data_IF_248012991384
#
_entry.id   IF_248012991384
#
_cell.length_a   1.000
_cell.length_b   1.000
_cell.length_c   1.000
_cell.angle_alpha   90.00
_cell.angle_beta   90.00
_cell.angle_gamma   90.00
#
_symmetry.space_group_name_H-M   'P 1'
#
loop_
_entity.id
_entity.type
_entity.pdbx_description
1 polymer ?
#
# COMPACT_ATOMS: atom_id res chain seq x y z
N UNK A 1 -7.98 15.40 4.03
CA UNK A 1 -6.09 15.22 4.84
C UNK A 1 -5.28 16.21 4.88
N UNK A 2 -4.82 16.40 5.49
CA UNK A 2 -3.73 17.57 5.91
C UNK A 2 -2.39 16.83 5.51
N UNK A 3 -1.88 17.73 4.46
CA UNK A 3 -0.13 17.98 4.32
C UNK A 3 0.38 18.89 4.60
N UNK A 4 2.07 18.87 4.57
CA UNK A 4 2.52 19.60 5.07
C UNK A 4 4.21 19.55 4.19
N UNK A 5 3.70 20.03 2.79
CA UNK A 5 5.04 20.46 1.75
C UNK A 5 6.01 21.17 2.05
N UNK A 6 7.08 20.65 1.38
CA UNK A 6 8.69 21.28 1.70
C UNK A 6 8.24 22.46 1.15
N UNK A 7 7.56 23.15 0.40
CA UNK A 7 6.82 24.20 -0.08
C UNK A 7 5.71 24.72 -0.96
N UNK A 8 5.42 25.63 -0.42
CA UNK A 8 5.39 26.08 0.86
C UNK A 8 5.39 25.91 2.30
N UNK A 9 5.97 26.41 3.31
CA UNK A 9 5.99 25.43 4.42
C UNK A 9 4.77 25.68 4.93
N UNK A 10 4.01 25.09 5.94
CA UNK A 10 2.91 24.76 6.76
C UNK A 10 2.06 23.77 6.01
N UNK A 11 1.00 23.36 7.01
CA UNK A 11 0.06 22.46 6.79
C UNK A 11 -0.70 22.77 6.09
N UNK A 12 -1.68 22.69 4.83
CA UNK A 12 -2.69 22.47 4.23
C UNK A 12 -3.52 21.69 4.33
N UNK A 13 -4.90 22.01 4.36
CA UNK A 13 -5.66 21.32 4.44
C UNK A 13 -5.96 20.73 3.10
N UNK A 14 -5.95 19.54 2.65
CA UNK A 14 -6.62 19.35 1.55
C UNK A 14 -8.32 18.33 1.35
N UNK A 15 -9.07 18.70 0.86
CA UNK A 15 -10.42 17.88 0.93
C UNK A 15 -9.97 16.84 -0.25
N UNK A 16 -10.44 15.33 0.10
CA UNK A 16 -10.14 14.32 -0.53
C UNK A 16 -11.15 13.73 -0.76
N UNK A 17 -12.26 13.92 -1.06
CA UNK A 17 -13.80 13.26 -0.63
C UNK A 17 -13.42 12.33 -1.57
N UNK A 18 -13.98 11.07 -0.44
CA UNK A 18 -14.39 10.09 -0.58
C UNK A 18 -16.14 9.03 -1.27
N UNK A 19 -16.36 8.35 -1.95
CA UNK A 19 -17.60 8.50 -2.02
C UNK A 19 -18.45 7.64 -0.69
N UNK A 20 -18.99 7.94 0.26
CA UNK A 20 -19.31 7.56 1.31
C UNK A 20 -20.17 6.15 1.55
N UNK A 21 -20.27 5.63 0.34
CA UNK A 21 -20.63 3.92 -0.49
C UNK A 21 -19.76 3.36 -0.02
N UNK A 22 -18.20 3.63 -0.21
CA UNK A 22 -16.66 3.22 -0.67
C UNK A 22 -16.54 3.63 0.89
N UNK A 23 -16.90 4.44 1.31
CA UNK A 23 -16.06 4.67 2.80
C UNK A 23 -16.82 3.88 3.74
N UNK A 24 -17.89 3.16 3.68
CA UNK A 24 -18.65 2.54 4.74
C UNK A 24 -18.39 1.21 4.24
N UNK A 25 -17.99 0.90 3.24
CA UNK A 25 -17.80 -0.41 2.29
C UNK A 25 -16.48 -1.77 2.38
N UNK A 26 -15.52 -0.53 2.72
CA UNK A 26 -13.60 -0.47 3.16
C UNK A 26 -13.14 0.55 3.89
N UNK A 27 -12.23 0.01 4.14
CA UNK A 27 -11.07 0.53 4.67
C UNK A 27 -10.19 1.60 4.10
N UNK A 28 -9.17 2.21 5.20
CA UNK A 28 -8.56 3.19 4.54
C UNK A 28 -9.10 3.94 3.47
N UNK A 29 -10.02 4.34 3.88
CA UNK A 29 -10.72 5.46 2.71
C UNK A 29 -11.55 4.62 1.53
N UNK A 30 -11.80 3.60 1.71
CA UNK A 30 -12.47 3.18 0.83
C UNK A 30 -11.60 1.78 0.17
N UNK A 31 -9.94 1.82 0.06
CA UNK A 31 -8.96 1.64 -0.48
C UNK A 31 -9.14 -0.08 -0.38
N UNK A 32 -9.41 -0.78 0.37
CA UNK A 32 -10.25 -2.40 0.45
C UNK A 32 -10.70 -2.80 0.06
N UNK A 33 -12.22 -1.69 -0.37
CA UNK A 33 -13.10 -2.23 -1.46
C UNK A 33 -12.72 -2.71 -2.93
N UNK A 34 -11.85 -1.82 -3.74
CA UNK A 34 -11.14 -1.90 -4.97
C UNK A 34 -9.89 -3.05 -4.91
N UNK A 35 -9.34 -3.32 -3.25
CA UNK A 35 -8.37 -4.34 -3.69
C UNK A 35 -9.20 -5.62 -3.64
N UNK A 36 -10.34 -5.71 -3.16
CA UNK A 36 -11.53 -6.92 -2.85
C UNK A 36 -11.98 -7.21 -4.56
N UNK A 37 -12.54 -6.26 -5.01
CA UNK A 37 -13.04 -6.16 -6.49
C UNK A 37 -12.39 -6.48 -7.36
N UNK A 38 -10.70 -5.97 -6.78
CA UNK A 38 -9.86 -6.34 -7.73
C UNK A 38 -9.68 -7.86 -8.04
N UNK A 39 -9.47 -7.92 -6.65
CA UNK A 39 -8.79 -9.79 -6.44
C UNK A 39 -9.65 -10.75 -6.74
N UNK A 40 -11.60 -10.24 -6.27
CA UNK A 40 -12.45 -11.07 -6.99
C UNK A 40 -12.36 -11.38 -8.79
N UNK A 41 -11.78 -10.42 -9.40
CA UNK A 41 -12.04 -10.71 -10.65
C UNK A 41 -10.68 -11.55 -11.33
N UNK A 42 -9.81 -11.35 -10.42
CA UNK A 42 -8.32 -12.23 -10.12
C UNK A 42 -8.61 -13.88 -9.99
N UNK A 43 -9.47 -13.60 -9.05
CA UNK A 43 -10.10 -14.97 -8.91
C UNK A 43 -11.05 -16.16 -10.12
N UNK A 44 -11.62 -14.65 -10.63
CA UNK A 44 -12.66 -14.80 -11.72
C UNK A 44 -11.76 -15.70 -13.47
N UNK A 45 -10.61 -15.27 -12.87
CA UNK A 45 -9.65 -15.41 -14.69
C UNK A 45 -9.84 -13.86 -15.06
N UNK A 46 -10.56 -13.14 -14.66
CA UNK A 46 -11.12 -11.97 -15.68
C UNK A 46 -9.56 -11.13 -15.55
N UNK A 47 -8.65 -11.12 -14.74
CA UNK A 47 -7.39 -9.94 -14.53
C UNK A 47 -6.76 -10.65 -13.91
N UNK A 48 -5.43 -10.41 -14.65
CA UNK A 48 -3.84 -10.99 -13.62
C UNK A 48 -3.71 -10.23 -12.34
N UNK A 49 -3.15 -10.82 -11.51
CA UNK A 49 -2.96 -10.03 -10.24
C UNK A 49 -1.94 -8.48 -10.46
N UNK A 50 -2.50 -7.89 -10.06
CA UNK A 50 -1.60 -6.48 -10.16
C UNK A 50 -0.35 -6.55 -9.00
N UNK A 51 -0.68 -7.19 -7.91
CA UNK A 51 0.96 -7.47 -7.30
C UNK A 51 0.94 -8.65 -6.97
N UNK A 52 1.86 -9.64 -7.45
CA UNK A 52 2.14 -11.07 -7.58
C UNK A 52 2.91 -11.38 -6.64
N UNK A 53 3.06 -12.66 -6.78
CA UNK A 53 3.32 -13.64 -5.87
C UNK A 53 5.05 -13.23 -5.65
N UNK A 54 5.29 -12.83 -6.73
CA UNK A 54 6.73 -12.14 -6.68
C UNK A 54 7.29 -11.24 -5.84
N UNK A 55 6.04 -10.04 -6.16
CA UNK A 55 6.03 -8.64 -5.27
C UNK A 55 5.79 -8.77 -3.78
N UNK A 56 4.86 -9.95 -3.38
CA UNK A 56 5.51 -10.55 -2.28
C UNK A 56 6.35 -11.02 -1.63
N UNK A 57 6.67 -12.00 -2.23
CA UNK A 57 7.70 -11.95 -1.59
C UNK A 57 9.02 -11.58 -1.43
N UNK A 58 9.52 -10.02 -2.42
CA UNK A 58 10.47 -9.35 -2.18
C UNK A 58 9.92 -8.72 -0.86
N UNK A 59 8.99 -8.47 -0.67
CA UNK A 59 8.62 -7.32 0.61
C UNK A 59 8.80 -7.92 1.89
N UNK A 60 9.00 -9.97 1.59
CA UNK A 60 9.33 -10.41 2.60
C UNK A 60 10.87 -10.29 2.99
N UNK A 61 11.09 -10.57 1.87
CA UNK A 61 12.84 -10.60 1.86
C UNK A 61 13.58 -9.67 2.25
N UNK A 62 12.94 -8.20 2.07
CA UNK A 62 13.43 -6.97 2.39
C UNK A 62 13.38 -6.60 3.75
N UNK A 63 12.17 -7.19 4.50
CA UNK A 63 12.13 -7.51 5.94
C UNK A 63 12.58 -8.43 6.83
N UNK A 64 13.29 -9.47 5.71
CA UNK A 64 14.48 -9.93 6.44
C UNK A 64 15.65 -9.79 6.50
N UNK A 65 15.93 -9.18 5.50
CA UNK A 65 17.19 -8.13 5.29
C UNK A 65 17.33 -7.05 6.01
N UNK A 66 16.49 -6.08 6.46
CA UNK A 66 16.16 -5.33 7.59
C UNK A 66 16.36 -5.47 8.83
N UNK A 67 16.26 -6.75 9.26
CA UNK A 67 16.49 -7.93 10.76
C UNK A 67 17.49 -8.05 10.50
N UNK A 68 18.63 -8.38 9.61
CA UNK A 68 19.91 -8.97 9.75
C UNK A 68 20.11 -7.84 9.79
N UNK A 69 20.20 -6.55 8.90
CA UNK A 69 21.33 -5.51 8.93
C UNK A 69 20.90 -4.60 10.23
N UNK A 70 19.72 -4.50 10.92
CA UNK A 70 19.70 -4.07 11.95
C UNK A 70 20.64 -4.96 13.53
N UNK A 71 20.22 -6.19 13.35
CA UNK A 71 21.05 -7.21 14.39
C UNK A 71 22.45 -7.06 14.00
N UNK A 72 22.93 -6.82 12.64
CA UNK A 72 24.85 -7.37 12.94
C UNK A 72 25.01 -6.05 11.99
N UNK A 73 24.45 -5.08 11.86
CA UNK A 73 25.36 -3.84 11.57
C UNK A 73 25.42 -3.77 10.33
N UNK A 74 25.23 -4.43 9.06
CA UNK A 74 26.02 -4.47 7.94
C UNK A 74 24.79 -4.21 7.24
N UNK A 75 25.66 -3.95 5.63
CA UNK A 75 25.01 -4.01 4.60
C UNK A 75 24.39 -5.65 4.05
N UNK A 76 22.87 -5.38 3.51
CA UNK A 76 22.62 -6.94 2.90
C UNK A 76 22.12 -6.54 1.55
N UNK A 77 22.31 -7.44 0.80
CA UNK A 77 21.67 -7.09 -0.83
C UNK A 77 20.79 -7.88 -1.17
N UNK A 78 19.73 -7.91 -1.88
CA UNK A 78 18.93 -8.59 -2.31
C UNK A 78 18.70 -8.99 -3.14
#
# INVERSE_FOLDING_TARGET
VVVSPRQPKGPMVVDIPVDPTLLAAGDHNGSTFYQHVQFQRMVRGERTPEVTLFDGAQAVRMGQAAQDAALNRRIVEL
#
